data_IF_867670786327
#
_entry.id   IF_867670786327
#
_cell.length_a   1.000
_cell.length_b   1.000
_cell.length_c   1.000
_cell.angle_alpha   90.00
_cell.angle_beta   90.00
_cell.angle_gamma   90.00
#
_symmetry.space_group_name_H-M   'P 1'
#
loop_
_entity.id
_entity.type
_entity.pdbx_description
1 polymer ?
#
# COMPACT_ATOMS: atom_id res chain seq x y z
N UNK A 1 -36.79 27.60 15.96
CA UNK A 1 -35.27 26.86 16.27
C UNK A 1 -34.48 26.30 15.04
N UNK A 2 -34.28 27.66 14.47
CA UNK A 2 -33.12 27.91 13.45
C UNK A 2 -31.84 29.13 13.16
N UNK A 3 -31.40 29.54 14.57
CA UNK A 3 -30.86 30.32 14.53
C UNK A 3 -29.70 29.80 15.12
N UNK A 4 -29.47 28.98 16.03
CA UNK A 4 -28.65 28.19 16.79
C UNK A 4 -27.86 27.39 16.10
N UNK A 5 -28.15 27.14 15.02
CA UNK A 5 -28.06 25.77 13.99
C UNK A 5 -27.30 26.91 12.84
N UNK A 6 -27.71 27.83 12.62
CA UNK A 6 -26.98 28.99 11.62
C UNK A 6 -25.54 29.38 12.42
N UNK A 7 -25.86 29.88 13.72
CA UNK A 7 -24.68 30.31 14.12
C UNK A 7 -23.75 29.61 14.28
N UNK A 8 -23.65 27.88 15.24
CA UNK A 8 -22.98 26.95 14.96
C UNK A 8 -22.28 26.98 13.66
N UNK A 9 -22.90 26.69 12.72
CA UNK A 9 -22.57 26.25 10.95
C UNK A 9 -21.16 27.60 10.62
N UNK A 10 -21.67 29.10 11.17
CA UNK A 10 -21.27 30.04 10.60
C UNK A 10 -19.72 30.22 11.96
N UNK A 11 -20.13 29.56 13.28
CA UNK A 11 -18.52 29.38 14.26
C UNK A 11 -17.92 28.61 13.63
N UNK A 12 -18.18 27.10 13.24
CA UNK A 12 -17.26 26.25 12.43
C UNK A 12 -16.75 26.51 11.61
N UNK A 13 -17.50 27.40 10.18
CA UNK A 13 -16.87 27.77 9.34
C UNK A 13 -15.61 29.02 9.09
N UNK A 14 -15.99 29.89 10.73
CA UNK A 14 -14.99 30.90 10.90
C UNK A 14 -13.97 30.43 11.17
N UNK A 15 -13.99 29.15 12.24
CA UNK A 15 -12.39 28.66 13.07
C UNK A 15 -12.19 27.74 11.42
N UNK A 16 -12.38 27.01 10.78
CA UNK A 16 -11.89 25.99 9.88
C UNK A 16 -11.24 27.31 8.61
N UNK A 17 -11.81 28.40 8.58
CA UNK A 17 -11.45 29.23 7.26
C UNK A 17 -9.86 30.22 8.12
N UNK A 18 -9.74 30.36 9.73
CA UNK A 18 -8.88 30.58 10.67
C UNK A 18 -7.72 29.57 10.70
N UNK A 19 -8.15 28.32 10.55
CA UNK A 19 -6.99 27.49 11.20
C UNK A 19 -6.34 27.25 9.60
N UNK A 20 -7.34 26.97 8.20
CA UNK A 20 -7.01 27.20 7.22
C UNK A 20 -5.83 28.32 7.06
N UNK A 21 -6.23 29.54 6.67
CA UNK A 21 -5.59 31.14 7.26
C UNK A 21 -4.84 30.66 7.96
N UNK A 22 -4.14 30.33 8.72
CA UNK A 22 -2.73 29.96 9.38
C UNK A 22 -1.96 29.03 8.99
N UNK A 23 -3.06 27.89 8.63
CA UNK A 23 -1.82 26.54 7.73
C UNK A 23 -1.08 27.54 6.37
N UNK A 24 -2.11 28.34 6.12
CA UNK A 24 -1.51 29.08 4.34
C UNK A 24 -0.53 29.82 4.78
N UNK A 25 -1.49 30.81 5.94
CA UNK A 25 0.47 31.84 5.87
C UNK A 25 1.33 31.74 6.45
N UNK A 26 1.43 30.48 7.34
CA UNK A 26 2.92 29.94 7.90
C UNK A 26 3.28 29.27 7.02
N UNK A 27 3.35 29.21 5.81
CA UNK A 27 4.38 29.01 4.57
C UNK A 27 4.84 27.48 4.79
N UNK A 28 3.45 26.58 5.07
CA UNK A 28 3.69 25.00 4.60
C UNK A 28 3.93 24.62 3.55
N UNK A 29 3.72 25.61 2.37
CA UNK A 29 3.98 25.23 0.96
C UNK A 29 4.50 26.06 0.52
N UNK A 30 5.34 27.25 0.97
CA UNK A 30 6.24 28.47 0.54
C UNK A 30 7.65 27.90 0.14
N UNK A 31 8.48 27.49 1.10
CA UNK A 31 9.89 26.92 2.00
C UNK A 31 9.85 26.31 0.51
N UNK A 32 11.30 26.29 0.13
CA UNK A 32 11.59 25.09 -0.93
C UNK A 32 11.98 23.77 -0.39
N UNK A 33 12.19 23.59 0.95
CA UNK A 33 12.61 23.14 1.93
C UNK A 33 11.17 22.12 2.08
N UNK A 34 10.13 22.77 2.07
CA UNK A 34 8.87 21.66 2.38
C UNK A 34 8.49 21.08 1.06
N UNK A 35 8.41 21.67 0.02
CA UNK A 35 8.01 21.09 -1.16
C UNK A 35 9.30 19.62 -1.31
N UNK A 36 10.60 19.92 -1.13
CA UNK A 36 11.58 18.63 -1.00
C UNK A 36 10.85 17.62 -0.21
N UNK A 37 10.82 18.03 1.25
CA UNK A 37 9.99 17.21 2.52
C UNK A 37 8.61 16.39 2.12
N UNK A 38 7.74 17.28 1.20
CA UNK A 38 6.62 16.26 0.75
C UNK A 38 6.97 15.46 -0.15
N UNK A 39 7.25 15.59 -1.47
CA UNK A 39 8.14 15.13 -2.21
C UNK A 39 9.04 13.73 -1.63
N UNK A 40 9.31 13.88 -0.99
CA UNK A 40 9.71 12.72 -0.55
C UNK A 40 9.17 11.98 0.24
N UNK A 41 7.96 12.30 1.09
CA UNK A 41 6.92 11.39 1.78
C UNK A 41 6.27 11.22 0.86
N UNK A 42 5.61 11.65 -0.19
CA UNK A 42 4.27 11.38 -1.09
C UNK A 42 5.63 9.93 -1.90
N UNK A 43 6.55 10.25 -2.29
CA UNK A 43 7.32 8.84 -2.97
C UNK A 43 7.43 7.66 -2.02
N UNK A 44 8.01 8.15 -0.66
CA UNK A 44 7.59 7.30 0.28
C UNK A 44 6.31 6.70 0.75
N UNK A 45 5.56 6.78 0.26
CA UNK A 45 3.79 6.73 0.76
C UNK A 45 3.47 5.97 -0.64
N UNK A 46 3.64 6.66 -1.61
CA UNK A 46 3.57 6.11 -3.44
C UNK A 46 4.42 5.18 -3.38
N UNK A 47 5.15 4.58 -2.99
CA UNK A 47 6.18 3.70 -3.03
C UNK A 47 5.49 2.81 -2.06
N UNK A 48 5.23 2.53 -1.07
CA UNK A 48 4.74 1.49 -0.41
C UNK A 48 3.13 1.07 -0.47
N UNK A 49 2.42 2.42 -1.07
CA UNK A 49 0.80 2.14 -1.61
C UNK A 49 0.97 0.92 -3.18
N UNK A 50 2.15 1.27 -3.96
CA UNK A 50 2.35 0.63 -4.83
C UNK A 50 2.54 -0.34 -4.76
N UNK A 51 3.63 -0.90 -3.71
CA UNK A 51 4.16 -2.52 -3.53
C UNK A 51 2.89 -2.92 -2.76
N UNK A 52 2.09 -2.60 -1.57
CA UNK A 52 0.87 -2.95 -1.76
C UNK A 52 -0.38 -3.56 -2.68
N UNK A 53 -0.48 -2.41 -3.29
CA UNK A 53 -1.64 -3.00 -4.49
C UNK A 53 -1.05 -3.84 -5.18
N UNK A 54 0.21 -4.13 -5.74
CA UNK A 54 1.32 -4.71 -6.42
C UNK A 54 1.23 -6.39 -5.69
N UNK A 55 1.38 -6.24 -4.34
CA UNK A 55 1.38 -7.23 -3.60
C UNK A 55 0.02 -8.48 -3.47
N UNK A 56 -1.02 -7.55 -3.12
CA UNK A 56 -2.53 -7.47 -3.36
C UNK A 56 -3.06 -8.17 -4.81
N UNK A 57 -2.57 -7.55 -5.77
CA UNK A 57 -2.69 -8.10 -7.66
C UNK A 57 -1.96 -9.47 -7.09
N UNK A 58 -0.51 -9.53 -7.18
CA UNK A 58 0.19 -11.05 -7.23
C UNK A 58 -0.13 -11.99 -6.13
N UNK A 59 -0.90 -11.76 -5.26
CA UNK A 59 -1.71 -12.70 -4.39
C UNK A 59 -2.59 -13.52 -4.38
N UNK A 60 -3.77 -12.18 -4.69
CA UNK A 60 -5.11 -11.70 -4.63
C UNK A 60 -5.47 -12.56 -5.68
N UNK A 61 -4.90 -12.06 -7.47
CA UNK A 61 -5.04 -12.28 -8.55
C UNK A 61 -4.29 -13.63 -9.25
N UNK A 62 -3.49 -13.87 -8.56
CA UNK A 62 -2.21 -14.83 -9.14
C UNK A 62 -1.81 -15.58 -8.11
N UNK A 63 -1.89 -16.25 -7.33
CA UNK A 63 -1.44 -17.12 -6.95
C UNK A 63 -0.44 -16.60 -5.13
N UNK A 64 -1.08 -16.51 -4.61
CA UNK A 64 -0.68 -16.89 -3.07
C UNK A 64 -1.31 -18.03 -2.42
N UNK A 65 -1.04 -19.56 -3.11
CA UNK A 65 -1.26 -20.67 -2.82
C UNK A 65 -0.45 -21.38 -3.54
N UNK A 66 0.84 -21.80 -3.11
CA UNK A 66 1.54 -22.63 -2.32
C UNK A 66 2.77 -22.96 -2.94
N UNK A 67 3.62 -23.20 -1.47
CA UNK A 67 4.74 -23.52 -1.09
C UNK A 67 5.18 -24.87 -2.14
N UNK A 68 4.53 -25.15 -3.16
CA UNK A 68 4.33 -26.49 -3.95
C UNK A 68 4.90 -26.66 -5.48
N UNK A 69 5.26 -25.54 -5.95
CA UNK A 69 5.43 -25.75 -7.10
C UNK A 69 7.39 -25.85 -6.85
N UNK A 70 8.01 -26.55 -6.57
CA UNK A 70 8.86 -27.50 -6.59
C UNK A 70 8.11 -27.87 -7.83
N UNK A 71 8.50 -27.57 -9.27
CA UNK A 71 8.32 -28.27 -10.61
C UNK A 71 8.63 -30.16 -9.79
N UNK A 72 7.69 -30.50 -9.37
CA UNK A 72 7.65 -32.17 -9.50
C UNK A 72 8.24 -32.49 -10.95
N UNK A 73 9.40 -32.43 -11.36
CA UNK A 73 9.76 -32.87 -12.33
C UNK A 73 9.48 -34.59 -12.08
N UNK A 74 8.37 -35.02 -12.56
CA UNK A 74 7.90 -36.28 -12.30
C UNK A 74 9.39 -37.49 -12.53
N UNK A 75 9.85 -37.49 -11.58
CA UNK A 75 10.78 -38.26 -11.78
C UNK A 75 10.23 -39.88 -11.83
N UNK A 76 10.20 -40.10 -13.09
CA UNK A 76 10.25 -41.89 -13.66
C UNK A 76 10.68 -42.48 -12.68
N UNK A 77 10.86 -42.97 -11.06
CA UNK A 77 11.63 -44.16 -10.70
C UNK A 77 11.99 -45.45 -11.75
N UNK A 78 12.52 -45.07 -12.75
CA UNK A 78 13.14 -46.49 -13.28
C UNK A 78 14.15 -46.93 -12.46
N UNK A 79 13.57 -48.27 -11.41
CA UNK A 79 14.38 -49.30 -10.96
C UNK A 79 14.87 -49.92 -11.83
N UNK A 80 16.22 -49.83 -12.17
CA UNK A 80 16.77 -51.44 -13.36
C UNK A 80 16.31 -52.44 -11.86
N UNK A 81 15.40 -53.33 -12.64
CA UNK A 81 15.26 -54.48 -12.23
C UNK A 81 16.21 -55.48 -12.26
N UNK A 82 16.87 -55.86 -10.75
CA UNK A 82 17.94 -56.92 -10.56
C UNK A 82 17.88 -57.96 -10.82
N UNK A 83 17.79 -58.63 -12.34
CA UNK A 83 17.66 -60.03 -12.36
C UNK A 83 18.40 -60.97 -11.72
N UNK A 84 19.72 -60.61 -11.00
CA UNK A 84 20.72 -61.28 -10.19
C UNK A 84 20.15 -61.93 -9.48
N UNK A 85 18.79 -62.19 -9.17
CA UNK A 85 18.53 -62.92 -7.44
C UNK A 85 17.93 -63.85 -7.82
N UNK A 86 17.49 -64.77 -9.14
CA UNK A 86 17.68 -66.09 -9.60
C UNK A 86 18.30 -67.08 -9.15
N UNK A 87 19.07 -67.20 -8.20
CA UNK A 87 19.72 -68.38 -7.82
C UNK A 87 18.89 -69.40 -6.59
#
# INVERSE_FOLDING_TARGET
MGTLDRDVANDISQQINDALGRLQSKQLFQTTWDIVAFAIFFTFMGMVLLLALLALIRCCCCGCDTPSSYKKVNKRKVGIDNMGMEH
#
